data_IF_738238968941
#
_entry.id   IF_738238968941
#
_cell.length_a   1.000
_cell.length_b   1.000
_cell.length_c   1.000
_cell.angle_alpha   90.00
_cell.angle_beta   90.00
_cell.angle_gamma   90.00
#
_symmetry.space_group_name_H-M   'P 1'
#
loop_
_entity.id
_entity.type
_entity.pdbx_description
1 polymer ?
#
# COMPACT_ATOMS: atom_id res chain seq x y z
N UNK A 1 0.05 16.89 11.71
CA UNK A 1 1.10 16.24 10.62
C UNK A 1 0.91 15.20 10.29
N UNK A 2 0.87 14.93 8.95
CA UNK A 2 0.83 13.55 8.37
C UNK A 2 2.34 13.26 8.77
N UNK A 3 2.84 11.85 9.48
CA UNK A 3 4.08 11.72 9.60
C UNK A 3 4.16 10.51 8.56
N UNK A 4 5.75 10.33 8.20
CA UNK A 4 6.48 9.30 7.53
C UNK A 4 5.94 7.53 8.04
N UNK A 5 4.84 6.60 7.81
CA UNK A 5 3.98 6.10 8.84
C UNK A 5 5.61 5.12 9.11
N UNK A 6 5.06 4.44 10.18
CA UNK A 6 5.91 3.31 10.51
C UNK A 6 6.16 2.01 10.11
N UNK A 7 6.82 0.87 10.15
CA UNK A 7 6.76 -0.57 9.62
C UNK A 7 6.00 -1.27 9.86
N UNK A 8 5.31 -1.72 9.74
CA UNK A 8 4.36 -3.24 10.13
C UNK A 8 4.85 -4.66 9.38
N UNK A 9 4.98 -5.88 10.17
CA UNK A 9 5.06 -6.55 9.04
C UNK A 9 3.95 -7.48 9.17
N UNK A 10 2.98 -8.43 8.34
CA UNK A 10 1.78 -9.31 8.05
C UNK A 10 1.98 -9.91 8.95
N UNK A 11 0.94 -10.18 9.41
CA UNK A 11 0.99 -11.96 10.67
C UNK A 11 0.41 -12.73 9.94
N UNK A 12 -0.25 -12.56 8.74
CA UNK A 12 -0.65 -13.89 8.07
C UNK A 12 -0.23 -13.79 6.48
N UNK A 13 -0.10 -15.31 5.69
CA UNK A 13 -0.17 -14.84 4.66
C UNK A 13 -0.79 -13.98 3.39
N UNK A 14 -1.92 -13.75 3.56
CA UNK A 14 -2.95 -13.29 2.70
C UNK A 14 -3.21 -11.74 3.59
N UNK A 15 -2.48 -11.57 4.48
CA UNK A 15 -2.85 -10.01 4.91
C UNK A 15 -1.98 -8.45 4.62
N UNK A 16 -1.93 -9.06 3.65
CA UNK A 16 -0.91 -7.57 2.73
C UNK A 16 -1.65 -6.47 2.73
N UNK A 17 -2.60 -6.21 2.11
CA UNK A 17 -3.35 -5.18 2.26
C UNK A 17 -4.02 -4.28 3.90
N UNK A 18 -4.23 -5.57 4.72
CA UNK A 18 -4.90 -5.22 5.79
C UNK A 18 -3.37 -4.48 6.81
N UNK A 19 -2.60 -5.15 6.63
CA UNK A 19 -0.83 -4.42 7.15
C UNK A 19 -0.39 -3.30 6.79
N UNK A 20 -0.40 -3.19 5.13
CA UNK A 20 -0.55 -1.66 4.83
C UNK A 20 -1.17 -0.36 5.02
N UNK A 21 -2.29 -0.93 5.53
CA UNK A 21 -3.46 0.14 6.07
C UNK A 21 -3.56 0.47 7.20
N UNK A 22 -2.72 -0.44 8.41
CA UNK A 22 -2.12 -0.16 9.78
C UNK A 22 -0.90 0.73 9.50
N UNK A 23 0.03 0.69 8.39
CA UNK A 23 0.99 1.47 8.35
C UNK A 23 0.53 2.98 8.14
N UNK A 24 -0.34 3.21 7.32
CA UNK A 24 -0.63 4.77 6.50
C UNK A 24 -1.55 5.22 7.70
N UNK A 25 -2.54 4.88 8.13
CA UNK A 25 -3.58 5.17 9.50
C UNK A 25 -3.00 5.50 10.44
N UNK A 26 -1.59 4.64 10.94
CA UNK A 26 -0.72 4.90 12.42
C UNK A 26 -0.08 6.28 11.81
N UNK A 27 0.41 6.17 10.84
CA UNK A 27 0.87 7.54 10.64
C UNK A 27 -0.03 9.33 10.01
N UNK A 28 -1.19 8.89 10.49
CA UNK A 28 -2.36 9.63 9.97
C UNK A 28 -3.04 9.87 11.70
N UNK A 29 -2.20 9.05 12.78
CA UNK A 29 -2.72 8.85 13.95
C UNK A 29 -3.89 8.26 14.63
N UNK A 30 -4.21 7.39 13.83
CA UNK A 30 -5.09 5.89 14.40
C UNK A 30 -4.51 4.94 14.18
N UNK A 31 -4.09 4.21 15.57
CA UNK A 31 -3.76 3.06 15.79
C UNK A 31 -4.61 1.76 15.42
N UNK A 32 -4.59 1.01 15.15
CA UNK A 32 -5.59 -0.22 15.17
C UNK A 32 -5.10 -1.73 14.85
N UNK A 33 -5.26 -2.59 15.58
CA UNK A 33 -4.61 -3.89 15.35
C UNK A 33 -4.63 -4.40 13.51
N UNK A 34 -3.64 -5.12 13.09
CA UNK A 34 -3.90 -5.88 12.18
C UNK A 34 -5.24 -6.84 12.08
N UNK A 35 -5.47 -7.55 12.92
CA UNK A 35 -6.70 -7.91 13.28
C UNK A 35 -7.94 -7.51 13.00
N UNK A 36 -8.30 -6.36 13.39
CA UNK A 36 -9.21 -5.49 13.67
C UNK A 36 -9.68 -4.75 12.09
N UNK A 37 -8.13 -4.52 11.14
CA UNK A 37 -8.30 -4.36 9.76
C UNK A 37 -8.40 -5.71 9.07
N UNK A 38 -7.95 -6.75 9.25
CA UNK A 38 -8.54 -7.98 8.58
C UNK A 38 -10.07 -8.09 8.41
N UNK A 39 -10.97 -8.04 9.78
CA UNK A 39 -12.02 -8.16 10.01
C UNK A 39 -12.90 -6.83 9.37
N UNK A 40 -12.23 -5.61 9.65
CA UNK A 40 -13.27 -4.62 8.88
C UNK A 40 -12.74 -4.52 7.17
N UNK A 41 -11.84 -4.91 6.14
CA UNK A 41 -11.96 -4.92 5.18
C UNK A 41 -12.35 -6.17 4.62
N UNK A 42 -12.99 -7.48 5.11
CA UNK A 42 -13.63 -8.73 4.73
C UNK A 42 -12.35 -9.71 4.13
N UNK A 43 -11.15 -9.24 5.33
CA UNK A 43 -10.14 -9.97 4.27
C UNK A 43 -10.21 -11.54 4.20
N UNK A 44 -10.25 -12.36 3.38
CA UNK A 44 -9.87 -13.63 3.37
C UNK A 44 -8.93 -14.62 2.88
N UNK A 45 -8.44 -15.73 2.97
CA UNK A 45 -7.36 -16.56 2.73
C UNK A 45 -6.63 -15.92 1.23
N UNK A 46 -7.99 -15.74 0.22
CA UNK A 46 -7.19 -14.84 -1.25
C UNK A 46 -6.75 -13.27 -1.12
N UNK A 47 -6.63 -12.83 0.11
CA UNK A 47 -6.59 -11.24 0.37
C UNK A 47 -7.90 -10.38 0.67
N UNK A 48 -7.69 -9.35 0.22
CA UNK A 48 -8.42 -8.10 0.57
C UNK A 48 -8.46 -7.31 -0.66
N UNK A 49 -9.57 -7.41 -1.63
CA UNK A 49 -10.24 -6.54 -2.77
C UNK A 49 -10.03 -5.12 -2.34
N UNK A 50 -9.13 -3.69 -3.10
CA UNK A 50 -8.85 -2.90 -3.10
C UNK A 50 -10.11 -1.99 -2.73
N UNK A 51 -11.20 -2.44 -2.89
CA UNK A 51 -12.84 -1.41 -2.59
C UNK A 51 -13.48 -1.53 -1.31
N UNK A 52 -13.09 -2.80 -0.62
CA UNK A 52 -13.24 -3.82 0.58
C UNK A 52 -12.32 -2.76 1.39
N UNK A 53 -11.49 -2.42 0.99
CA UNK A 53 -10.15 -1.59 1.72
C UNK A 53 -10.62 -0.24 1.91
N UNK A 54 -11.07 0.40 0.84
CA UNK A 54 -11.55 2.06 0.81
C UNK A 54 -13.05 1.77 1.46
N UNK A 55 -13.60 1.14 1.38
CA UNK A 55 -14.89 0.97 2.54
C UNK A 55 -14.69 0.84 3.82
N UNK A 56 -13.89 0.42 4.08
CA UNK A 56 -12.85 0.26 5.39
C UNK A 56 -12.73 1.27 6.18
N UNK A 57 -11.65 1.85 5.35
CA UNK A 57 -11.38 3.27 5.98
C UNK A 57 -12.15 4.37 5.35
N UNK A 58 -13.18 4.26 5.28
CA UNK A 58 -14.29 5.43 4.95
C UNK A 58 -15.21 5.25 5.85
N UNK A 59 -15.30 4.11 6.79
CA UNK A 59 -16.20 3.91 7.74
C UNK A 59 -15.69 4.22 9.30
N UNK A 60 -13.96 4.39 8.81
CA UNK A 60 -13.00 4.69 10.14
C UNK A 60 -13.19 6.40 10.31
N UNK A 61 -13.48 7.26 9.30
CA UNK A 61 -13.80 8.72 9.10
C UNK A 61 -12.81 9.29 7.77
N UNK A 62 -12.31 8.21 7.28
CA UNK A 62 -11.58 8.55 5.79
C UNK A 62 -12.16 9.14 4.67
N UNK A 63 -13.04 9.62 4.73
CA UNK A 63 -14.51 9.68 3.83
C UNK A 63 -13.55 9.72 2.54
N UNK A 64 -12.78 10.55 2.04
CA UNK A 64 -12.30 11.42 1.03
C UNK A 64 -11.32 10.00 0.56
N UNK A 65 -11.34 9.02 1.28
CA UNK A 65 -10.52 7.73 0.62
C UNK A 65 -11.17 7.30 -1.16
N UNK A 66 -10.09 6.62 -1.54
CA UNK A 66 -10.08 5.94 -3.02
C UNK A 66 -9.49 4.76 -3.20
N UNK A 67 -10.20 4.14 -4.47
CA UNK A 67 -9.13 3.28 -5.28
C UNK A 67 -9.28 3.77 -6.33
N UNK A 68 -7.75 4.04 -6.93
CA UNK A 68 -7.02 5.03 -8.34
C UNK A 68 -6.25 4.37 -9.02
N UNK A 69 -6.43 4.42 -10.17
CA UNK A 69 -5.79 4.41 -11.00
C UNK A 69 -4.56 5.55 -11.57
N UNK A 70 -3.19 5.69 -11.08
CA UNK A 70 -1.98 6.78 -10.91
C UNK A 70 -1.29 6.40 -12.04
N UNK A 71 -0.65 7.75 -12.76
CA UNK A 71 0.45 7.50 -13.16
C UNK A 71 1.81 8.34 -12.18
N UNK A 72 2.78 7.59 -12.70
CA UNK A 72 4.32 7.40 -11.72
C UNK A 72 4.32 9.16 -11.54
N UNK A 73 3.68 10.30 -12.03
CA UNK A 73 3.83 11.44 -11.73
C UNK A 73 2.99 11.75 -10.80
N UNK A 74 1.61 11.36 -10.69
CA UNK A 74 0.63 11.65 -9.62
C UNK A 74 0.78 10.59 -8.78
N UNK A 75 1.65 9.59 -8.30
CA UNK A 75 2.12 9.00 -7.42
C UNK A 75 3.37 9.28 -6.92
N UNK A 76 4.54 9.91 -7.50
CA UNK A 76 5.59 11.01 -6.86
C UNK A 76 4.80 12.04 -6.41
N UNK A 77 3.93 13.18 -6.82
CA UNK A 77 3.25 14.26 -6.22
C UNK A 77 2.52 13.65 -4.79
N UNK A 78 1.93 12.40 -4.98
CA UNK A 78 0.88 12.25 -3.58
C UNK A 78 2.48 11.97 -2.54
N UNK A 79 3.24 11.48 -2.70
CA UNK A 79 4.64 10.75 -1.50
C UNK A 79 5.45 11.96 -1.23
N UNK A 80 6.10 13.25 -2.22
CA UNK A 80 6.84 14.57 -1.77
C UNK A 80 5.23 15.11 -0.92
N UNK A 81 4.01 15.08 -0.68
CA UNK A 81 3.09 15.65 -0.18
C UNK A 81 3.01 14.95 1.17
N UNK A 82 4.00 14.18 1.47
CA UNK A 82 3.50 13.05 2.65
C UNK A 82 1.81 12.72 2.91
N UNK A 83 1.94 12.10 1.68
CA UNK A 83 0.36 11.08 1.04
C UNK A 83 1.22 9.63 0.69
N UNK A 84 0.88 8.52 1.80
CA UNK A 84 1.85 7.49 1.16
C UNK A 84 0.55 6.41 0.89
N UNK A 85 0.70 6.17 -0.44
CA UNK A 85 -0.37 5.50 -1.35
C UNK A 85 0.14 4.22 -0.89
N UNK A 86 -1.24 3.20 -0.78
CA UNK A 86 -1.06 1.56 -1.01
C UNK A 86 -1.27 1.16 -2.25
N UNK A 87 0.13 0.24 -2.77
CA UNK A 87 0.20 0.11 -4.51
C UNK A 87 0.22 -0.82 -4.34
N UNK A 88 -0.81 -1.76 -5.77
CA UNK A 88 -1.12 -2.89 -5.73
C UNK A 88 0.12 -3.47 -6.45
N UNK A 89 1.29 -4.86 -7.02
CA UNK A 89 2.04 -4.52 -7.39
C UNK A 89 2.22 -6.33 -8.34
N UNK A 90 2.69 -6.67 -9.67
CA UNK A 90 3.05 -7.84 -9.65
C UNK A 90 4.26 -8.08 -9.24
N UNK A 91 4.42 -9.44 -8.80
CA UNK A 91 5.79 -9.65 -7.94
C UNK A 91 6.87 -10.16 -8.97
N UNK A 92 6.08 -10.67 -10.14
CA UNK A 92 7.06 -11.36 -11.03
C UNK A 92 8.22 -10.68 -11.74
N UNK A 93 8.08 -9.20 -12.05
CA UNK A 93 9.73 -8.36 -12.52
C UNK A 93 10.58 -8.20 -10.90
N UNK A 94 9.80 -8.15 -9.53
CA UNK A 94 10.89 -7.64 -8.54
C UNK A 94 11.66 -8.64 -7.96
N UNK A 95 10.78 -10.36 -7.79
CA UNK A 95 11.15 -11.55 -7.17
C UNK A 95 11.29 -12.25 -8.27
N UNK A 96 10.79 -12.81 -9.31
CA UNK A 96 10.20 -13.67 -10.67
C UNK A 96 9.01 -14.69 -9.43
N UNK A 97 7.96 -14.02 -8.66
CA UNK A 97 7.03 -14.65 -8.25
C UNK A 97 5.71 -14.43 -8.74
N UNK A 98 4.89 -15.14 -9.24
CA UNK A 98 3.34 -15.08 -10.13
C UNK A 98 2.46 -14.93 -8.94
N UNK A 99 2.50 -13.61 -8.51
CA UNK A 99 1.77 -13.48 -7.20
C UNK A 99 0.97 -11.59 -7.13
N UNK A 100 0.36 -10.94 -7.33
CA UNK A 100 -0.14 -10.13 -6.70
C UNK A 100 0.05 -9.52 -4.87
N UNK A 101 0.76 -8.27 -4.97
CA UNK A 101 1.02 -7.77 -3.59
C UNK A 101 0.69 -6.43 -3.34
N UNK A 102 0.67 -5.85 -2.19
CA UNK A 102 0.56 -4.88 -1.71
C UNK A 102 1.44 -4.21 -1.19
N UNK A 103 2.08 -2.76 -1.52
CA UNK A 103 3.10 -2.43 -0.44
C UNK A 103 2.75 -0.55 -0.16
N UNK A 104 3.35 -0.01 -0.02
CA UNK A 104 3.24 1.49 1.12
C UNK A 104 4.51 2.12 0.06
N UNK A 105 3.93 2.83 -0.22
CA UNK A 105 4.65 3.99 -1.21
C UNK A 105 5.71 4.92 -0.48
N UNK A 106 6.50 4.74 0.05
CA UNK A 106 7.27 5.48 1.33
C UNK A 106 8.23 6.66 0.57
N UNK A 107 9.09 6.83 -0.20
CA UNK A 107 9.88 7.58 -0.86
C UNK A 107 9.95 6.96 -2.73
N UNK A 108 10.15 8.28 -3.62
CA UNK A 108 10.31 7.77 -5.06
C UNK A 108 11.42 9.36 -5.19
N UNK A 109 12.23 8.17 -5.73
CA UNK A 109 13.75 9.32 -6.18
C UNK A 109 13.82 9.15 -7.53
N UNK A 110 14.95 10.03 -8.32
CA UNK A 110 14.94 9.69 -9.88
C UNK A 110 15.11 8.08 -10.53
N UNK A 111 15.85 7.29 -9.50
CA UNK A 111 16.25 5.62 -10.04
C UNK A 111 15.73 5.05 -9.14
N UNK A 112 15.03 5.50 -7.91
CA UNK A 112 14.75 4.44 -6.69
C UNK A 112 13.20 4.51 -6.14
N UNK A 113 12.81 3.43 -5.70
CA UNK A 113 11.28 3.57 -5.11
C UNK A 113 11.64 2.76 -3.87
N UNK A 114 11.44 3.37 -2.81
CA UNK A 114 11.43 3.53 -1.21
C UNK A 114 10.42 2.70 -0.62
N UNK A 115 9.96 1.67 -0.66
CA UNK A 115 8.27 1.04 -0.10
C UNK A 115 8.44 0.06 1.35
N UNK A 116 7.43 0.09 1.86
CA UNK A 116 7.19 -0.92 3.05
C UNK A 116 6.40 -1.70 2.55
N UNK A 117 7.34 -3.03 2.38
CA UNK A 117 6.47 -4.37 1.80
C UNK A 117 6.26 -5.54 3.45
N UNK A 118 4.91 -4.93 3.86
CA UNK A 118 4.58 -5.93 4.80
C UNK A 118 5.33 -7.48 5.05
N UNK A 119 5.55 -8.23 3.88
CA UNK A 119 6.18 -9.64 3.72
C UNK A 119 7.58 -9.70 4.15
N UNK A 120 8.22 -8.46 3.78
CA UNK A 120 9.98 -8.24 3.63
C UNK A 120 10.68 -7.12 4.49
N UNK A 121 9.51 -6.09 5.05
CA UNK A 121 10.38 -5.11 5.12
C UNK A 121 10.31 -3.74 4.23
N UNK A 122 11.16 -2.65 4.99
CA UNK A 122 11.42 -1.74 3.97
C UNK A 122 12.60 -2.14 3.08
N UNK A 123 12.29 -1.72 2.22
CA UNK A 123 12.98 -1.78 0.50
C UNK A 123 13.47 -0.71 -0.26
N UNK A 124 14.04 -0.75 -0.84
CA UNK A 124 14.91 0.20 -1.91
C UNK A 124 14.84 -0.72 -3.65
N UNK A 125 13.86 -0.29 -4.22
CA UNK A 125 13.58 -1.11 -5.34
C UNK A 125 13.94 -0.08 -6.86
N UNK A 126 14.58 -0.86 -7.68
CA UNK A 126 15.06 0.50 -8.98
C UNK A 126 13.53 0.64 -9.36
N UNK A 127 13.69 1.86 -9.59
CA UNK A 127 12.26 2.43 -9.99
C UNK A 127 11.80 2.08 -11.20
N UNK A 128 12.17 1.95 -12.19
CA UNK A 128 11.99 0.80 -13.28
C UNK A 128 11.72 -0.38 -12.97
N UNK A 129 12.12 -1.49 -12.07
CA UNK A 129 11.73 -2.67 -11.78
C UNK A 129 10.39 -2.35 -10.93
N UNK A 130 10.05 -0.96 -9.85
CA UNK A 130 8.69 -1.20 -9.85
C UNK A 130 7.87 -0.89 -10.74
N UNK A 131 7.97 0.69 -11.50
CA UNK A 131 7.01 0.51 -12.59
C UNK A 131 6.45 -0.77 -12.87
N UNK A 132 7.65 -1.38 -13.15
CA UNK A 132 7.21 -2.31 -14.39
C UNK A 132 6.12 -3.28 -13.84
N UNK A 133 6.60 -3.79 -12.10
CA UNK A 133 5.81 -4.23 -11.54
C UNK A 133 4.41 -4.09 -11.47
N UNK A 134 4.33 -2.84 -10.87
CA UNK A 134 2.72 -1.11 -10.48
C UNK A 134 1.81 -1.54 -12.21
N UNK A 135 2.63 -1.24 -13.15
CA UNK A 135 2.11 -1.10 -14.57
C UNK A 135 1.31 -2.57 -15.08
N UNK A 136 1.57 -3.89 -14.71
CA UNK A 136 0.83 -4.86 -14.61
C UNK A 136 -0.14 -4.91 -14.14
N UNK A 137 -0.10 -3.86 -13.11
CA UNK A 137 -1.53 -4.25 -11.69
C UNK A 137 -2.53 -3.02 -12.60
N UNK A 138 -2.24 -2.14 -13.46
CA UNK A 138 -2.55 -0.67 -14.57
C UNK A 138 -2.52 0.79 -13.32
N UNK A 139 -1.38 0.86 -12.61
CA UNK A 139 -1.06 1.68 -11.88
C UNK A 139 -2.03 1.84 -10.59
N UNK A 140 -2.79 0.44 -10.11
CA UNK A 140 -3.53 0.64 -8.76
C UNK A 140 -2.99 1.09 -8.01
N UNK A 141 -3.99 2.02 -7.01
CA UNK A 141 -3.27 2.49 -5.63
C UNK A 141 -4.67 2.37 -4.75
N UNK A 142 -4.21 2.34 -3.42
CA UNK A 142 -5.19 2.88 -2.51
C UNK A 142 -4.55 4.62 -1.83
N UNK A 143 -5.23 5.40 -1.72
CA UNK A 143 -4.73 6.41 -1.19
C UNK A 143 -5.82 7.03 0.59
N UNK A 144 -5.54 7.04 1.25
CA UNK A 144 -5.88 7.30 2.40
C UNK A 144 -6.05 8.80 2.81
N UNK A 145 -7.03 9.78 2.97
CA UNK A 145 -7.49 11.00 2.87
C UNK A 145 -8.56 11.11 4.08
#
# INVERSE_FOLDING_TARGET
>A
MSSKPQFYKQATSYSCVPACLRMVLAGLGLSLSEAELRDRCDCTVFGTEALKAVDAVRQLGFERSQKVNLSLSELTTLVRSDVYPIVYVNLKPIDNIQCSHAVVVVSIADESCGVYDPMQGERCLPLALFEASWRLMNGLAIVVH
#
